data_IF_861124900630
#
_entry.id   IF_861124900630
#
_cell.length_a   1.000
_cell.length_b   1.000
_cell.length_c   1.000
_cell.angle_alpha   90.00
_cell.angle_beta   90.00
_cell.angle_gamma   90.00
#
_symmetry.space_group_name_H-M   'P 1'
#
loop_
_entity.id
_entity.type
_entity.pdbx_description
1 polymer ?
#
# COMPACT_ATOMS: atom_id res chain seq x y z
N UNK A 1 -10.54 -2.25 -14.88
CA UNK A 1 -9.55 -1.36 -13.52
C UNK A 1 -8.39 -1.64 -14.30
N UNK A 2 -8.38 -0.38 -14.24
CA UNK A 2 -6.41 0.28 -14.37
C UNK A 2 -5.46 -0.87 -13.61
N UNK A 3 -4.34 -1.17 -14.20
CA UNK A 3 -2.72 -1.73 -13.59
C UNK A 3 -1.89 -0.84 -12.87
N UNK A 4 -1.38 -1.09 -12.04
CA UNK A 4 -1.11 -0.57 -11.17
C UNK A 4 0.47 0.09 -11.65
N UNK A 5 0.72 -0.62 -12.74
CA UNK A 5 1.67 -0.21 -13.76
C UNK A 5 0.97 1.33 -14.70
N UNK A 6 0.03 1.04 -14.43
CA UNK A 6 -0.71 2.13 -15.79
C UNK A 6 -0.68 3.77 -15.12
N UNK A 7 -1.23 3.29 -13.58
CA UNK A 7 -1.19 3.94 -12.55
C UNK A 7 -0.11 5.19 -12.23
N UNK A 8 0.85 4.34 -11.94
CA UNK A 8 2.44 4.57 -11.39
C UNK A 8 3.12 5.63 -12.75
N UNK A 9 3.62 6.90 -12.69
CA UNK A 9 4.72 7.44 -13.23
C UNK A 9 6.03 7.20 -13.39
N UNK A 10 6.18 6.76 -12.08
CA UNK A 10 7.65 5.70 -11.58
C UNK A 10 7.64 4.89 -10.89
N UNK A 11 8.46 3.79 -10.58
CA UNK A 11 9.04 3.00 -9.97
C UNK A 11 10.44 2.92 -9.32
N UNK A 12 10.44 3.16 -8.50
CA UNK A 12 12.06 2.77 -7.34
C UNK A 12 12.04 2.19 -6.73
N UNK A 13 12.60 0.37 -7.14
CA UNK A 13 13.27 -0.48 -6.40
C UNK A 13 13.92 -0.11 -5.28
N UNK A 14 14.54 -0.66 -4.17
CA UNK A 14 14.58 -0.46 -2.96
C UNK A 14 15.73 -1.74 -3.39
N UNK A 15 16.40 -1.79 -1.88
CA UNK A 15 16.62 -2.99 -1.59
C UNK A 15 15.58 -4.19 -0.87
N UNK A 16 14.62 -3.34 0.07
CA UNK A 16 13.75 -4.02 0.32
C UNK A 16 12.12 -4.11 -0.05
N UNK A 17 12.41 -3.22 -1.07
CA UNK A 17 10.76 -2.84 -1.48
C UNK A 17 11.03 -2.07 -2.99
N UNK A 18 9.75 -1.96 -3.57
CA UNK A 18 9.76 -1.23 -4.19
C UNK A 18 8.43 -0.04 -4.41
N UNK A 19 8.56 0.94 -4.42
CA UNK A 19 8.01 2.53 -4.13
C UNK A 19 7.51 2.65 -5.95
N UNK A 20 5.84 2.82 -5.67
CA UNK A 20 5.58 3.16 -7.27
C UNK A 20 4.76 4.50 -6.38
N UNK A 21 5.32 5.35 -7.49
CA UNK A 21 4.77 7.17 -6.93
C UNK A 21 4.49 7.30 -8.50
N UNK A 22 3.24 8.83 -8.50
CA UNK A 22 3.41 9.60 -8.52
C UNK A 22 4.08 10.88 -8.70
N UNK A 23 3.43 11.83 -8.08
CA UNK A 23 4.05 13.36 -7.46
C UNK A 23 5.02 12.50 -5.99
N UNK A 24 3.85 12.40 -5.59
CA UNK A 24 4.46 11.16 -3.93
C UNK A 24 4.21 9.76 -4.14
N UNK A 25 4.99 9.00 -3.02
CA UNK A 25 4.20 7.36 -2.92
C UNK A 25 2.87 7.08 -2.52
N UNK A 26 2.53 6.52 -3.59
CA UNK A 26 0.87 5.91 -3.37
C UNK A 26 1.07 4.58 -2.85
N UNK A 27 1.88 3.62 -2.94
CA UNK A 27 2.36 2.05 -2.63
C UNK A 27 3.51 1.87 -2.64
N UNK A 28 4.09 0.97 -1.38
CA UNK A 28 5.37 0.25 -1.25
C UNK A 28 5.03 -0.64 -0.94
N UNK A 29 5.78 -1.64 -2.08
CA UNK A 29 5.70 -3.34 -2.12
C UNK A 29 6.90 -3.90 -1.61
N UNK A 30 6.54 -4.70 -0.24
CA UNK A 30 7.63 -4.66 0.11
C UNK A 30 7.66 -5.93 0.15
N UNK A 31 8.80 -6.78 -0.06
CA UNK A 31 9.15 -8.46 -0.12
C UNK A 31 10.08 -8.90 1.40
N UNK A 32 9.27 -9.88 2.00
CA UNK A 32 9.98 -10.38 3.18
C UNK A 32 10.09 -12.10 2.92
N UNK A 33 10.51 -12.83 3.51
CA UNK A 33 11.23 -14.32 3.32
C UNK A 33 10.29 -14.87 2.92
N UNK A 34 8.92 -15.03 3.23
CA UNK A 34 8.12 -15.69 3.06
C UNK A 34 6.46 -14.63 2.99
N UNK A 35 6.46 -13.58 2.74
CA UNK A 35 5.49 -12.82 2.75
C UNK A 35 5.66 -11.50 1.88
N UNK A 36 4.47 -11.19 0.95
CA UNK A 36 4.42 -9.58 -0.16
C UNK A 36 3.62 -9.12 1.33
N UNK A 37 3.88 -7.75 1.21
CA UNK A 37 3.27 -6.82 2.35
C UNK A 37 3.37 -5.50 1.26
N UNK A 38 1.82 -4.92 0.93
CA UNK A 38 1.87 -3.72 0.71
C UNK A 38 1.45 -2.50 2.10
N UNK A 39 1.71 -1.48 1.30
CA UNK A 39 1.89 -0.30 2.08
C UNK A 39 1.38 0.95 1.76
N UNK A 40 -0.18 1.08 2.16
CA UNK A 40 -0.81 1.83 1.81
C UNK A 40 -0.72 3.65 2.13
N UNK A 41 -0.11 4.34 1.25
CA UNK A 41 0.47 6.04 1.60
C UNK A 41 -1.16 6.69 1.85
N UNK A 42 -1.68 6.54 2.91
CA UNK A 42 -2.90 7.21 3.53
C UNK A 42 -2.58 7.20 4.78
N UNK A 43 -3.32 8.43 5.97
CA UNK A 43 -3.25 8.62 6.99
C UNK A 43 -4.09 8.13 7.68
N UNK A 44 -4.00 7.12 9.13
CA UNK A 44 -4.81 6.99 9.97
C UNK A 44 -6.06 7.43 9.88
N UNK A 45 -7.08 6.95 10.15
CA UNK A 45 -8.60 7.18 10.25
C UNK A 45 -8.94 7.80 9.25
N UNK A 46 -8.26 7.70 7.65
CA UNK A 46 -8.53 8.12 6.21
C UNK A 46 -8.88 7.26 5.24
N UNK A 47 -8.64 5.93 5.87
CA UNK A 47 -8.80 5.08 4.39
C UNK A 47 -10.36 4.17 4.52
N UNK A 48 -10.79 4.12 3.50
CA UNK A 48 -11.86 3.58 3.54
C UNK A 48 -11.99 2.21 3.78
N UNK A 49 -12.38 1.42 4.26
CA UNK A 49 -11.89 -0.19 4.35
C UNK A 49 -12.79 -0.85 5.35
N UNK A 50 -14.12 -0.89 4.72
CA UNK A 50 -15.18 -1.56 5.12
C UNK A 50 -15.12 -3.01 5.49
N UNK A 51 -14.24 -3.24 4.98
CA UNK A 51 -13.52 -4.82 5.19
C UNK A 51 -12.70 -5.49 6.03
N UNK A 52 -12.20 -4.61 6.64
CA UNK A 52 -10.90 -4.30 7.51
C UNK A 52 -10.07 -5.28 6.72
N UNK A 53 -9.36 -5.32 5.60
CA UNK A 53 -8.49 -5.84 5.39
C UNK A 53 -6.98 -5.18 5.75
N UNK A 54 -7.01 -3.67 5.34
CA UNK A 54 -5.80 -3.44 6.17
C UNK A 54 -5.62 -3.18 7.17
N UNK A 55 -4.03 -3.06 7.85
CA UNK A 55 -4.21 -3.19 9.69
C UNK A 55 -3.38 -1.50 9.78
N UNK A 56 -3.95 -0.54 10.49
CA UNK A 56 -2.75 0.26 10.83
C UNK A 56 -2.05 0.14 11.73
N UNK A 57 -0.87 0.63 10.87
CA UNK A 57 0.82 0.67 11.85
C UNK A 57 1.15 1.62 12.23
N UNK A 58 0.47 2.68 12.01
CA UNK A 58 0.74 4.20 12.74
C UNK A 58 0.05 3.97 14.06
N UNK A 59 -1.35 3.59 14.43
CA UNK A 59 -1.96 4.31 15.38
C UNK A 59 -2.56 2.82 15.76
N UNK A 60 -2.72 2.58 17.42
CA UNK A 60 -2.63 3.11 18.18
C UNK A 60 -1.34 3.36 18.67
N UNK A 61 -0.64 2.46 17.92
CA UNK A 61 0.64 2.21 18.60
C UNK A 61 1.79 2.04 16.87
N UNK A 62 2.72 2.87 16.97
CA UNK A 62 3.59 2.45 16.07
C UNK A 62 4.31 1.43 15.90
N UNK A 63 3.80 1.25 14.73
CA UNK A 63 4.93 -0.25 14.31
C UNK A 63 6.04 -0.04 13.05
N UNK A 64 7.00 0.13 13.25
CA UNK A 64 8.29 0.23 12.19
C UNK A 64 8.27 -0.53 11.00
N UNK A 65 8.11 -0.05 10.24
CA UNK A 65 8.15 -0.66 8.66
C UNK A 65 8.84 -0.20 7.58
N UNK A 66 9.29 -0.48 6.54
CA UNK A 66 9.44 -0.48 5.25
C UNK A 66 8.33 0.02 4.12
N UNK A 67 8.37 1.77 3.17
CA UNK A 67 7.30 2.02 3.08
C UNK A 67 7.22 3.52 3.62
N UNK A 68 6.14 4.26 3.30
CA UNK A 68 5.95 5.42 4.10
C UNK A 68 4.26 5.05 4.56
N UNK A 69 3.25 4.62 4.12
CA UNK A 69 1.60 4.38 4.90
C UNK A 69 1.87 3.63 5.43
N UNK A 70 0.70 4.29 6.16
CA UNK A 70 0.09 4.76 7.79
C UNK A 70 -0.97 2.76 7.83
N UNK A 71 -0.79 2.27 6.66
CA UNK A 71 -1.75 0.87 6.53
C UNK A 71 -0.88 -0.17 5.66
N UNK A 72 -1.12 -1.01 6.40
CA UNK A 72 -0.55 -2.72 5.42
C UNK A 72 -1.53 -3.37 5.63
N UNK A 73 -1.70 -4.22 4.00
CA UNK A 73 -2.17 -5.45 3.52
C UNK A 73 -1.21 -6.46 3.48
N UNK A 74 -1.05 -7.48 4.23
CA UNK A 74 -0.37 -8.87 3.83
C UNK A 74 -0.76 -9.78 2.62
N UNK A 75 -0.36 -9.87 2.10
CA UNK A 75 -1.03 -10.90 0.32
C UNK A 75 -0.65 -12.05 0.15
N UNK A 76 -2.02 -12.45 0.20
CA UNK A 76 -1.73 -14.35 0.78
C UNK A 76 -2.57 -14.69 -1.18
N UNK A 77 -2.77 -16.18 -0.95
CA UNK A 77 -3.27 -16.96 -2.09
C UNK A 77 -4.92 -16.40 -1.82
N UNK A 78 -5.41 -16.04 -0.91
CA UNK A 78 -6.79 -16.21 -1.15
C UNK A 78 -7.03 -14.52 -0.68
N UNK A 79 -6.03 -13.51 -0.88
CA UNK A 79 -6.18 -12.14 -0.79
C UNK A 79 -6.84 -12.01 -2.04
N UNK A 80 -8.59 -10.99 -2.04
CA UNK A 80 -8.99 -10.64 -2.85
C UNK A 80 -8.38 -9.18 -3.64
N UNK A 81 -7.62 -9.12 -4.72
CA UNK A 81 -6.67 -8.19 -5.37
C UNK A 81 -7.54 -7.13 -5.88
N UNK A 82 -8.65 -7.61 -6.07
CA UNK A 82 -9.76 -6.36 -6.76
C UNK A 82 -9.90 -5.12 -5.63
N UNK A 83 -9.92 -5.64 -4.33
CA UNK A 83 -9.87 -4.86 -3.22
C UNK A 83 -9.04 -4.22 -2.76
N UNK A 84 -7.84 -4.82 -2.84
CA UNK A 84 -6.95 -4.48 -2.62
C UNK A 84 -6.62 -3.07 -3.51
N UNK A 85 -6.87 -3.09 -4.77
CA UNK A 85 -6.79 -2.08 -5.79
C UNK A 85 -7.44 -1.06 -5.39
N UNK A 86 -8.86 -1.31 -5.10
CA UNK A 86 -9.79 -0.49 -4.79
C UNK A 86 -9.14 0.42 -3.38
N UNK A 87 -8.47 -0.06 -2.43
CA UNK A 87 -8.08 0.58 -1.23
C UNK A 87 -6.68 1.33 -2.40
N UNK A 88 -5.37 0.70 -3.04
CA UNK A 88 -4.95 1.67 -3.62
C UNK A 88 -4.90 2.69 -4.60
N UNK A 89 -6.29 2.63 -5.02
CA UNK A 89 -6.56 3.82 -5.32
C UNK A 89 -6.72 5.33 -4.52
N UNK A 90 -7.31 5.07 -3.62
CA UNK A 90 -7.58 5.90 -2.71
C UNK A 90 -6.44 6.42 -2.72
N UNK A 91 -5.28 5.90 -2.04
CA UNK A 91 -3.98 6.52 -1.51
C UNK A 91 -3.77 7.22 -3.70
N UNK A 92 -3.69 6.61 -4.57
CA UNK A 92 -3.38 7.02 -5.53
C UNK A 92 -3.80 8.74 -5.82
N UNK A 93 -5.37 8.60 -5.45
CA UNK A 93 -6.05 9.70 -5.71
C UNK A 93 -5.71 10.68 -5.02
N UNK A 94 -5.09 10.59 -3.87
CA UNK A 94 -4.62 11.74 -2.62
C UNK A 94 -3.11 12.32 -2.99
N UNK A 95 -1.94 11.31 -3.86
CA UNK A 95 -0.74 10.97 -3.83
C UNK A 95 -0.36 11.66 -5.72
N UNK A 96 -1.70 12.00 -6.32
CA UNK A 96 -1.22 12.17 -7.68
C UNK A 96 -0.47 13.02 -8.11
#
# INVERSE_FOLDING_TARGET
MPRLGSLAKSQDPKKMYVAYKTTRNFVDVVFKKSKLKLYINMKTGTLDDPRGLARDVESPVHIGHWGNGDYEVEVTASTDLDYVMDLIQQSYDINQ
#
